data_IF_582448138096
#
_entry.id   IF_582448138096
#
_cell.length_a   1.000
_cell.length_b   1.000
_cell.length_c   1.000
_cell.angle_alpha   90.00
_cell.angle_beta   90.00
_cell.angle_gamma   90.00
#
_symmetry.space_group_name_H-M   'P 1'
#
loop_
_entity.id
_entity.type
_entity.pdbx_description
1 polymer ?
#
# COMPACT_ATOMS: atom_id res chain seq x y z
N UNK A 1 23.75 -14.63 -8.10
CA UNK A 1 23.50 -13.25 -7.07
C UNK A 1 22.40 -12.66 -7.70
N UNK A 2 22.32 -11.94 -8.83
CA UNK A 2 21.36 -11.79 -9.40
C UNK A 2 19.56 -11.86 -9.53
N UNK A 3 20.07 -13.90 -9.88
CA UNK A 3 18.67 -14.06 -9.80
C UNK A 3 18.19 -14.36 -7.91
N UNK A 4 18.59 -14.10 -7.37
CA UNK A 4 18.48 -14.29 -5.96
C UNK A 4 17.59 -13.01 -5.35
N UNK A 5 18.75 -12.04 -5.86
CA UNK A 5 17.93 -10.95 -5.63
C UNK A 5 16.51 -9.92 -6.56
N UNK A 6 16.82 -11.07 -7.53
CA UNK A 6 15.68 -10.80 -8.57
C UNK A 6 14.20 -11.55 -8.14
N UNK A 7 14.98 -13.07 -7.62
CA UNK A 7 13.49 -13.05 -7.10
C UNK A 7 12.98 -12.66 -5.31
N UNK A 8 13.78 -12.10 -4.92
CA UNK A 8 13.39 -11.48 -3.61
C UNK A 8 13.11 -9.89 -3.82
N UNK A 9 12.91 -9.09 -4.87
CA UNK A 9 12.63 -8.13 -5.02
C UNK A 9 10.83 -8.29 -5.66
N UNK A 10 10.68 -9.40 -6.68
CA UNK A 10 9.77 -10.03 -6.83
C UNK A 10 8.30 -10.53 -5.74
N UNK A 11 8.88 -11.39 -4.91
CA UNK A 11 8.09 -11.93 -4.06
C UNK A 11 7.56 -11.58 -2.47
N UNK A 12 8.70 -10.39 -2.36
CA UNK A 12 8.99 -10.24 -1.25
C UNK A 12 8.24 -9.27 -0.61
N UNK A 13 7.24 -8.30 -1.78
CA UNK A 13 5.97 -7.99 -1.30
C UNK A 13 4.63 -8.33 -1.17
N UNK A 14 4.37 -9.32 -2.26
CA UNK A 14 3.54 -10.52 -1.71
C UNK A 14 3.53 -10.99 -0.11
N UNK A 15 5.03 -12.01 -0.02
CA UNK A 15 4.98 -12.48 0.95
C UNK A 15 4.69 -12.09 1.84
N UNK A 16 5.07 -10.47 2.34
CA UNK A 16 5.11 -9.54 3.26
C UNK A 16 3.87 -9.56 3.64
N UNK A 17 3.21 -8.94 2.48
CA UNK A 17 1.74 -8.48 2.27
C UNK A 17 0.42 -9.54 3.36
N UNK A 18 1.03 -10.84 2.93
CA UNK A 18 -0.14 -11.70 3.36
C UNK A 18 0.50 -12.17 4.54
N UNK A 19 1.30 -12.02 5.26
CA UNK A 19 1.57 -12.33 6.54
C UNK A 19 1.71 -10.73 7.45
N UNK A 20 1.65 -9.95 7.28
CA UNK A 20 0.72 -8.43 7.83
C UNK A 20 -0.67 -9.48 7.75
N UNK A 21 -1.16 -9.12 6.89
CA UNK A 21 -2.67 -9.58 6.77
C UNK A 21 -3.04 -10.70 7.65
N UNK A 22 -2.36 -11.79 7.45
CA UNK A 22 -2.54 -13.27 8.06
C UNK A 22 -2.71 -12.61 9.79
N UNK A 23 -1.17 -11.75 10.41
CA UNK A 23 -1.47 -11.23 11.61
C UNK A 23 -2.47 -10.46 12.16
N UNK A 24 -2.76 -9.44 11.36
CA UNK A 24 -4.01 -8.55 11.87
C UNK A 24 -5.29 -9.31 12.17
N UNK A 25 -5.67 -10.30 11.04
CA UNK A 25 -6.31 -11.14 11.04
C UNK A 25 -6.36 -12.47 12.49
N UNK A 26 -5.59 -12.61 12.84
CA UNK A 26 -4.97 -13.49 14.06
C UNK A 26 -5.38 -12.54 14.96
N UNK A 27 -4.87 -11.07 15.16
CA UNK A 27 -4.56 -10.13 16.10
C UNK A 27 -5.89 -9.82 16.53
N UNK A 28 -6.99 -10.09 15.40
CA UNK A 28 -8.60 -9.47 15.59
C UNK A 28 -9.30 -10.19 16.11
N UNK A 29 -9.00 -11.51 15.50
CA UNK A 29 -9.43 -13.37 16.42
C UNK A 29 -9.46 -13.22 17.89
N UNK A 30 -8.39 -13.19 18.12
CA UNK A 30 -7.80 -12.88 19.71
C UNK A 30 -7.80 -11.10 20.28
N UNK A 31 -8.90 -10.77 20.00
CA UNK A 31 -8.39 -9.23 20.64
C UNK A 31 -8.67 -8.81 22.02
N UNK A 32 -9.55 -10.07 22.60
CA UNK A 32 -10.03 -10.37 24.01
C UNK A 32 -8.50 -10.38 24.78
N UNK A 33 -7.59 -11.00 23.83
CA UNK A 33 -6.35 -11.17 24.72
C UNK A 33 -5.33 -10.59 24.47
N UNK A 34 -5.34 -10.08 22.92
CA UNK A 34 -4.14 -9.25 22.75
C UNK A 34 -4.73 -7.63 22.59
N UNK A 35 -4.19 -6.63 23.07
CA UNK A 35 -4.82 -5.32 22.76
C UNK A 35 -4.75 -5.00 21.37
N UNK A 36 -6.02 -5.22 20.05
CA UNK A 36 -6.07 -5.02 19.10
C UNK A 36 -5.11 -3.40 18.25
N UNK A 37 -5.31 -2.60 19.24
CA UNK A 37 -4.79 -1.06 18.91
C UNK A 37 -2.97 -1.24 19.06
N UNK A 38 -2.84 -1.75 19.95
CA UNK A 38 -1.08 -1.55 20.33
C UNK A 38 -0.63 -2.50 19.04
N UNK A 39 -1.44 -3.82 18.84
CA UNK A 39 -0.45 -4.67 17.63
C UNK A 39 -0.97 -3.94 16.16
N UNK A 40 -2.21 -3.43 15.91
CA UNK A 40 -2.01 -2.58 14.74
C UNK A 40 -1.40 -1.29 14.28
N UNK A 41 -0.84 -0.63 15.78
CA UNK A 41 0.08 0.35 15.32
C UNK A 41 1.52 -0.39 15.38
N UNK A 42 1.84 -1.56 15.41
CA UNK A 42 3.28 -2.32 15.59
C UNK A 42 2.98 -2.40 13.98
N UNK A 43 1.99 -2.96 13.30
CA UNK A 43 1.98 -3.39 12.06
C UNK A 43 1.72 -2.13 11.05
N UNK A 44 1.55 -1.05 11.41
CA UNK A 44 1.35 -0.49 10.78
C UNK A 44 2.77 0.43 10.22
N UNK A 45 3.60 0.70 11.62
CA UNK A 45 4.83 1.24 11.57
C UNK A 45 5.68 0.14 10.77
N UNK A 46 5.58 -1.44 11.10
CA UNK A 46 6.59 -2.16 10.08
C UNK A 46 5.46 -1.86 8.70
N UNK A 47 4.72 -2.01 8.49
CA UNK A 47 4.09 -1.47 7.12
C UNK A 47 4.63 -0.20 6.76
N UNK A 48 4.94 0.89 7.21
CA UNK A 48 5.38 1.80 6.87
C UNK A 48 7.37 1.42 6.75
N UNK A 49 7.61 0.74 7.49
CA UNK A 49 9.31 0.68 7.29
C UNK A 49 9.35 -0.13 6.15
N UNK A 50 8.37 -1.44 5.93
CA UNK A 50 8.99 -2.25 4.68
C UNK A 50 8.55 -1.47 3.59
N UNK A 51 7.25 -0.54 3.38
CA UNK A 51 7.47 0.24 2.11
C UNK A 51 8.46 1.02 1.61
N UNK A 52 9.10 1.78 2.77
CA UNK A 52 10.15 2.53 2.57
C UNK A 52 11.84 2.11 2.20
N UNK A 53 11.63 0.49 2.82
CA UNK A 53 13.11 0.02 2.68
C UNK A 53 12.90 -0.82 1.41
N UNK A 54 11.79 -1.08 1.19
CA UNK A 54 11.39 -2.07 -0.46
C UNK A 54 11.71 -1.45 -1.58
N UNK A 55 11.29 0.20 -1.51
CA UNK A 55 11.22 1.36 -2.58
C UNK A 55 13.36 1.56 -2.60
N UNK A 56 13.84 1.69 -1.32
CA UNK A 56 15.31 1.93 -1.47
C UNK A 56 16.22 0.43 -2.15
N UNK A 57 15.54 -0.95 -1.47
CA UNK A 57 16.34 -1.72 -2.17
C UNK A 57 15.80 -2.01 -3.36
N UNK A 58 15.01 -1.67 -3.99
CA UNK A 58 14.23 -1.84 -5.31
C UNK A 58 15.04 -0.48 -6.31
N UNK A 59 15.58 0.28 -5.39
CA UNK A 59 16.37 1.67 -6.03
C UNK A 59 17.75 1.18 -6.22
N UNK A 60 18.03 0.32 -5.04
CA UNK A 60 19.59 -0.01 -5.04
C UNK A 60 19.84 -1.60 -6.07
N UNK A 61 18.83 -2.49 -6.03
CA UNK A 61 18.90 -3.06 -7.19
C UNK A 61 18.80 -2.88 -8.56
N UNK A 62 18.33 -1.97 -8.88
CA UNK A 62 17.75 -1.24 -10.33
C UNK A 62 19.25 -0.55 -10.97
N UNK A 63 20.00 0.22 -9.73
CA UNK A 63 21.36 0.95 -9.92
C UNK A 63 22.47 -0.37 -10.28
N UNK A 64 22.42 -1.50 -9.39
CA UNK A 64 22.82 -2.48 -9.98
C UNK A 64 23.16 -3.40 -10.75
N UNK A 65 21.61 -3.58 -11.19
CA UNK A 65 21.39 -4.08 -12.85
C UNK A 65 21.56 -2.87 -14.29
N UNK A 66 21.62 -1.81 -13.76
CA UNK A 66 22.07 -1.28 -15.05
C UNK A 66 23.09 -0.93 -14.79
N UNK A 67 24.20 -1.27 -13.68
CA UNK A 67 25.77 -0.89 -14.03
C UNK A 67 26.22 -2.21 -14.71
N UNK A 68 25.46 -3.18 -14.14
CA UNK A 68 25.70 -4.64 -15.08
C UNK A 68 25.28 -4.88 -16.47
N UNK A 69 24.41 -4.40 -17.04
CA UNK A 69 23.44 -4.87 -18.02
C UNK A 69 23.94 -4.27 -19.35
N UNK A 70 25.00 -3.92 -19.61
CA UNK A 70 25.69 -3.10 -20.64
C UNK A 70 25.83 -1.90 -21.55
N UNK A 71 26.66 -1.14 -22.56
CA UNK A 71 26.68 0.46 -22.67
C UNK A 71 24.80 1.13 -22.73
N UNK A 72 24.19 0.66 -23.19
CA UNK A 72 23.13 1.15 -23.08
C UNK A 72 22.16 1.50 -21.81
N UNK A 73 22.03 0.50 -20.71
CA UNK A 73 22.12 0.43 -19.14
C UNK A 73 23.26 1.40 -18.64
N UNK A 74 24.25 1.43 -18.45
CA UNK A 74 25.18 2.13 -17.98
C UNK A 74 25.42 3.70 -18.84
N UNK A 75 24.91 3.85 -19.73
CA UNK A 75 24.70 5.22 -20.18
C UNK A 75 23.53 5.48 -19.61
N UNK A 76 22.57 5.06 -19.13
CA UNK A 76 21.09 5.61 -18.59
C UNK A 76 21.57 5.91 -17.00
N UNK A 77 22.62 5.33 -16.22
CA UNK A 77 23.13 5.41 -15.28
C UNK A 77 23.87 6.91 -14.89
N UNK A 78 24.27 6.96 -16.04
CA UNK A 78 25.47 8.29 -16.47
C UNK A 78 24.81 9.69 -17.12
N UNK A 79 23.08 9.37 -17.52
CA UNK A 79 22.59 10.34 -18.28
C UNK A 79 21.51 11.47 -17.52
N UNK A 80 21.86 12.75 -17.64
CA UNK A 80 20.90 13.37 -16.77
C UNK A 80 19.59 13.67 -16.99
N UNK A 81 18.34 13.90 -16.58
CA UNK A 81 17.52 13.83 -16.86
C UNK A 81 17.03 14.87 -17.99
N UNK A 82 16.28 14.02 -18.73
CA UNK A 82 15.45 15.22 -20.25
C UNK A 82 15.30 16.43 -20.01
N UNK A 83 15.98 17.45 -20.34
CA UNK A 83 15.62 18.74 -20.78
C UNK A 83 13.81 19.08 -20.83
N UNK A 84 13.39 17.92 -21.24
CA UNK A 84 11.84 18.36 -21.79
C UNK A 84 11.06 17.90 -20.16
N UNK A 85 11.32 16.85 -20.01
CA UNK A 85 10.77 16.68 -18.72
C UNK A 85 11.32 17.30 -17.49
N UNK A 86 12.40 18.14 -17.18
CA UNK A 86 12.42 18.89 -16.51
C UNK A 86 11.80 20.28 -16.61
N UNK A 87 11.36 20.64 -17.79
CA UNK A 87 10.43 21.72 -17.92
C UNK A 87 9.02 21.40 -17.31
N UNK A 88 8.40 20.29 -17.76
CA UNK A 88 6.91 19.89 -16.81
C UNK A 88 6.87 19.28 -15.24
N UNK A 89 8.11 18.77 -15.12
CA UNK A 89 8.22 17.90 -13.37
C UNK A 89 8.71 18.59 -12.47
N UNK A 90 8.36 18.10 -11.40
CA UNK A 90 8.93 19.42 -9.76
C UNK A 90 10.76 18.76 -10.05
N UNK A 91 11.06 18.05 -10.31
CA UNK A 91 12.60 17.22 -11.04
C UNK A 91 13.24 18.65 -11.30
N UNK A 92 12.94 19.68 -12.28
CA UNK A 92 13.40 20.81 -12.79
C UNK A 92 13.26 21.62 -11.73
N UNK A 93 13.00 21.70 -10.62
CA UNK A 93 13.14 22.43 -9.81
C UNK A 93 14.33 22.22 -8.88
N UNK A 94 14.88 20.98 -8.79
CA UNK A 94 16.32 20.69 -8.49
C UNK A 94 17.54 20.20 -9.34
N UNK A 95 17.80 21.17 -10.17
CA UNK A 95 18.87 21.57 -10.92
C UNK A 95 19.93 20.78 -10.08
N UNK A 96 20.64 20.68 -9.37
CA UNK A 96 21.43 19.52 -8.64
C UNK A 96 21.15 18.07 -8.84
N UNK A 97 20.11 17.50 -8.88
CA UNK A 97 20.00 16.13 -9.26
C UNK A 97 19.53 16.29 -10.53
N UNK A 98 18.83 16.84 -11.21
CA UNK A 98 18.55 16.60 -12.59
C UNK A 98 19.04 16.75 -13.47
N UNK A 99 20.50 17.85 -13.42
CA UNK A 99 21.87 17.77 -13.85
C UNK A 99 22.50 16.82 -13.72
N UNK A 100 22.30 15.80 -12.49
CA UNK A 100 23.47 14.95 -12.21
C UNK A 100 23.02 13.75 -13.28
N UNK A 101 24.65 12.91 -13.37
CA UNK A 101 24.97 11.59 -13.58
C UNK A 101 23.82 10.43 -13.48
N UNK A 102 23.31 10.71 -12.00
CA UNK A 102 22.22 10.17 -11.07
C UNK A 102 20.58 10.51 -11.68
N UNK A 103 20.95 11.95 -12.55
CA UNK A 103 19.51 12.48 -12.85
C UNK A 103 18.14 11.66 -13.35
N UNK A 104 18.40 10.35 -14.03
CA UNK A 104 17.91 9.87 -14.68
C UNK A 104 17.19 8.56 -13.94
N UNK A 105 18.24 7.93 -13.23
CA UNK A 105 18.20 7.22 -12.18
C UNK A 105 16.73 7.58 -10.97
N UNK A 106 17.74 8.26 -10.04
CA UNK A 106 16.28 9.41 -9.19
C UNK A 106 14.93 9.30 -9.86
N UNK A 107 15.18 10.19 -10.73
CA UNK A 107 13.83 10.31 -11.59
C UNK A 107 13.24 8.81 -11.69
N UNK A 108 13.21 7.98 -12.46
CA UNK A 108 13.23 6.71 -12.70
C UNK A 108 12.46 6.34 -11.40
N UNK A 109 13.70 5.97 -10.60
CA UNK A 109 13.33 5.21 -9.37
C UNK A 109 12.31 5.51 -8.50
N UNK A 110 12.24 7.41 -8.26
CA UNK A 110 11.34 7.73 -7.82
C UNK A 110 9.86 7.35 -8.69
N UNK A 111 9.58 7.60 -9.73
CA UNK A 111 8.24 7.36 -10.38
C UNK A 111 7.75 6.00 -10.01
N UNK A 112 9.01 4.65 -10.08
CA UNK A 112 8.61 3.49 -9.98
C UNK A 112 8.28 2.65 -8.47
N UNK A 113 9.20 3.27 -7.78
CA UNK A 113 9.05 2.48 -6.60
C UNK A 113 8.65 3.62 -5.69
N UNK A 114 9.34 4.67 -4.83
CA UNK A 114 9.08 5.59 -4.30
C UNK A 114 7.36 6.09 -4.03
N UNK A 115 6.74 6.44 -5.62
CA UNK A 115 5.66 7.02 -5.12
C UNK A 115 4.67 6.05 -5.12
N UNK A 116 4.56 4.53 -5.17
CA UNK A 116 3.87 3.84 -5.38
C UNK A 116 3.71 3.34 -3.63
N UNK A 117 5.23 3.22 -2.60
CA UNK A 117 4.78 3.47 -1.61
C UNK A 117 4.26 4.62 -0.97
N UNK A 118 4.25 5.80 -1.10
CA UNK A 118 4.42 6.54 -0.47
C UNK A 118 2.90 6.95 -0.49
N UNK A 119 2.40 6.89 -1.94
CA UNK A 119 0.88 6.54 -2.36
C UNK A 119 -0.42 5.35 -1.67
N UNK A 120 0.93 4.64 -1.01
CA UNK A 120 -0.25 3.34 -0.22
C UNK A 120 0.03 3.93 1.29
N UNK A 121 1.37 4.39 1.84
CA UNK A 121 0.48 4.97 3.16
C UNK A 121 -0.01 6.29 3.38
N UNK A 122 -0.54 7.05 2.09
CA UNK A 122 -1.08 8.20 1.98
C UNK A 122 -2.67 7.60 2.28
N UNK A 123 -2.98 6.66 1.42
CA UNK A 123 -3.75 5.95 1.24
C UNK A 123 -4.80 5.58 2.64
N UNK A 124 -3.75 5.00 3.70
CA UNK A 124 -3.61 4.57 4.81
C UNK A 124 -4.32 5.65 5.50
N UNK A 125 -3.24 6.87 5.60
CA UNK A 125 -3.61 8.44 6.30
C UNK A 125 -4.82 8.85 5.95
N UNK A 126 -4.97 8.62 4.70
CA UNK A 126 -6.48 9.64 4.23
C UNK A 126 -7.68 8.69 4.79
N UNK A 127 -7.76 7.22 4.66
CA UNK A 127 -8.65 6.34 5.27
C UNK A 127 -8.82 6.22 7.37
N UNK A 128 -7.71 6.77 7.68
CA UNK A 128 -7.46 6.60 8.69
C UNK A 128 -7.84 8.05 9.54
N UNK A 129 -7.80 9.55 9.13
CA UNK A 129 -8.83 10.54 8.70
C UNK A 129 -10.27 10.36 8.55
N UNK A 130 -10.77 9.14 7.96
CA UNK A 130 -12.30 9.48 7.34
C UNK A 130 -12.58 8.03 8.59
N UNK A 131 -12.02 7.30 8.82
CA UNK A 131 -12.62 6.73 10.05
C UNK A 131 -12.44 6.84 11.75
N UNK A 132 -11.44 8.20 11.57
CA UNK A 132 -11.30 8.44 12.78
C UNK A 132 -12.57 10.10 12.79
N UNK A 133 -12.83 10.47 11.62
CA UNK A 133 -13.71 11.52 11.22
C UNK A 133 -15.34 10.42 12.20
N UNK A 134 -15.45 9.37 11.10
CA UNK A 134 -16.71 9.02 11.59
C UNK A 134 -16.89 8.06 12.76
N UNK A 135 -15.86 8.04 13.97
CA UNK A 135 -16.07 7.68 14.90
C UNK A 135 -16.40 8.45 15.87
N UNK A 136 -15.50 9.73 15.71
CA UNK A 136 -16.33 10.64 16.37
C UNK A 136 -17.67 11.16 16.86
N UNK A 137 -18.24 10.69 15.06
CA UNK A 137 -20.47 10.64 15.61
C UNK A 137 -20.52 9.69 15.38
N UNK A 138 -19.98 8.75 15.39
CA UNK A 138 -20.70 7.13 15.51
C UNK A 138 -20.08 6.26 16.32
N UNK A 139 -19.57 6.60 17.93
CA UNK A 139 -18.89 5.46 18.46
C UNK A 139 -19.21 4.04 18.66
N UNK A 140 -20.76 3.85 18.57
CA UNK A 140 -21.27 2.45 18.87
C UNK A 140 -20.65 1.62 17.44
N UNK A 141 -20.35 1.98 16.34
CA UNK A 141 -19.46 1.02 15.11
C UNK A 141 -18.16 0.88 15.11
N UNK A 142 -17.75 1.18 16.03
CA UNK A 142 -16.18 1.33 16.62
C UNK A 142 -15.80 0.48 17.66
N UNK A 143 -15.20 -0.52 17.73
CA UNK A 143 -14.54 -1.05 18.91
C UNK A 143 -13.22 -0.68 19.05
N UNK A 144 -12.02 -0.75 20.41
CA UNK A 144 -10.69 -0.77 20.78
C UNK A 144 -10.21 -0.62 19.36
N UNK A 145 -9.01 -0.15 18.71
CA UNK A 145 -8.41 -0.74 17.59
C UNK A 145 -8.83 -0.80 16.14
N UNK A 146 -10.26 -0.50 15.85
CA UNK A 146 -10.92 -1.07 14.44
C UNK A 146 -10.01 0.22 13.81
N UNK A 147 -10.14 1.48 14.03
CA UNK A 147 -9.39 2.56 13.44
C UNK A 147 -8.04 2.45 12.73
N UNK A 148 -7.28 1.85 14.01
CA UNK A 148 -5.84 1.71 13.00
C UNK A 148 -6.17 0.19 12.51
N UNK A 149 -6.96 -0.49 12.41
CA UNK A 149 -7.07 -1.96 11.79
C UNK A 149 -7.39 -1.42 10.69
N UNK A 150 -7.99 -0.61 10.27
CA UNK A 150 -8.97 -0.30 9.38
C UNK A 150 -7.63 0.84 8.11
N UNK A 151 -6.64 1.53 9.40
CA UNK A 151 -5.47 2.02 8.68
C UNK A 151 -4.74 0.95 7.96
N UNK A 152 -4.41 -0.16 8.81
CA UNK A 152 -3.50 -1.06 8.32
C UNK A 152 -4.02 -1.75 7.18
N UNK A 153 -5.37 -1.81 6.78
CA UNK A 153 -6.07 -2.43 5.84
C UNK A 153 -5.84 -1.95 4.53
N UNK A 154 -6.16 -0.58 4.52
CA UNK A 154 -6.40 0.40 3.39
C UNK A 154 -4.93 0.30 3.30
N UNK A 155 -3.57 0.26 4.16
CA UNK A 155 -2.32 0.72 3.67
C UNK A 155 -2.05 -1.14 3.10
N UNK A 156 -2.31 -2.42 3.43
CA UNK A 156 -2.00 -3.30 3.01
C UNK A 156 -3.04 -3.29 0.91
N UNK A 157 -3.89 -2.75 1.60
CA UNK A 157 -4.53 -2.95 0.29
C UNK A 157 -3.93 -1.62 -0.76
N UNK A 158 -2.91 -0.71 -0.45
CA UNK A 158 -2.09 -0.16 -0.85
C UNK A 158 -2.60 1.06 -2.44
N UNK A 159 -1.79 1.34 -3.33
CA UNK A 159 -2.01 1.61 -4.17
C UNK A 159 -1.71 1.04 -5.63
N UNK A 160 -2.74 0.80 -6.48
CA UNK A 160 -3.32 1.47 -7.36
C UNK A 160 -5.23 0.91 -6.57
N UNK A 161 -4.88 -0.71 -5.77
CA UNK A 161 -5.98 -1.33 -5.53
C UNK A 161 -6.98 -0.74 -4.52
N UNK A 162 -6.52 0.11 -3.92
CA UNK A 162 -7.06 0.83 -2.81
C UNK A 162 -8.78 1.45 -3.21
N UNK A 163 -8.33 1.67 -4.68
CA UNK A 163 -9.58 2.25 -5.37
C UNK A 163 -10.88 1.32 -5.33
N UNK A 164 -10.70 0.06 -5.32
CA UNK A 164 -11.42 -1.06 -5.53
C UNK A 164 -11.74 -1.53 -3.72
N UNK A 165 -10.60 -1.45 -3.06
CA UNK A 165 -10.92 -1.74 -1.82
C UNK A 165 -12.05 -0.99 -1.04
N UNK A 166 -11.81 0.14 -1.43
CA UNK A 166 -13.22 1.19 -0.82
C UNK A 166 -14.74 0.65 -1.33
N UNK A 167 -15.01 0.46 -2.49
CA UNK A 167 -15.94 -0.51 -2.58
C UNK A 167 -16.32 -1.55 -2.06
N UNK A 168 -14.97 -2.47 -2.21
CA UNK A 168 -15.35 -3.52 -1.22
C UNK A 168 -15.27 -3.82 0.16
N UNK A 169 -15.08 -2.78 1.24
CA UNK A 169 -15.66 -2.40 2.22
C UNK A 169 -17.10 -1.86 2.59
N UNK A 170 -17.48 -0.90 1.58
CA UNK A 170 -18.84 -0.52 1.40
C UNK A 170 -19.90 -1.71 1.92
N UNK A 171 -19.39 -2.56 0.20
CA UNK A 171 -20.45 -3.61 0.13
C UNK A 171 -20.30 -4.77 1.32
N UNK A 172 -18.64 -5.18 1.58
CA UNK A 172 -18.48 -5.94 3.03
C UNK A 172 -19.92 -5.25 4.34
N UNK A 173 -19.91 -3.99 4.35
CA UNK A 173 -20.33 -3.65 5.69
C UNK A 173 -21.78 -3.92 5.55
N UNK A 174 -22.20 -3.49 4.59
CA UNK A 174 -23.63 -3.56 3.72
C UNK A 174 -24.52 -5.17 4.24
N UNK A 175 -23.60 -5.80 3.22
CA UNK A 175 -23.97 -7.41 3.73
C UNK A 175 -23.70 -8.07 4.99
N UNK A 176 -22.58 -7.52 5.75
CA UNK A 176 -22.65 -8.15 7.42
C UNK A 176 -23.86 -7.44 8.08
N UNK A 177 -24.15 -6.15 7.49
CA UNK A 177 -25.09 -5.79 8.44
C UNK A 177 -26.67 -6.01 8.35
N UNK A 178 -26.65 -6.85 6.99
CA UNK A 178 -27.81 -7.31 6.64
C UNK A 178 -28.07 -8.59 7.17
N UNK A 179 -26.12 -9.47 7.45
CA UNK A 179 -26.78 -10.76 7.92
C UNK A 179 -26.88 -10.44 9.38
N UNK A 180 -26.49 -9.69 10.38
CA UNK A 180 -26.66 -9.54 11.73
C UNK A 180 -27.77 -9.33 11.96
N UNK A 181 -28.72 -8.54 11.08
CA UNK A 181 -30.27 -8.00 11.83
C UNK A 181 -30.95 -9.57 11.10
N UNK A 182 -30.70 -10.29 9.87
CA UNK A 182 -31.88 -11.11 9.71
C UNK A 182 -31.45 -11.83 10.26
N UNK A 183 -29.98 -12.65 11.08
CA UNK A 183 -30.09 -13.94 11.66
C UNK A 183 -29.29 -13.71 13.29
N UNK A 184 -29.27 -12.71 13.68
CA UNK A 184 -28.66 -11.98 14.89
C UNK A 184 -29.87 -11.36 15.73
N UNK A 185 -30.39 -10.91 14.70
CA UNK A 185 -31.33 -9.70 14.97
C UNK A 185 -30.46 -8.34 16.32
N UNK A 186 -28.98 -8.18 15.73
CA UNK A 186 -28.66 -7.00 16.29
C UNK A 186 -28.35 -5.83 15.35
N UNK A 187 -28.34 -5.02 15.29
CA UNK A 187 -28.86 -3.87 15.20
C UNK A 187 -27.01 -2.93 14.35
N UNK A 188 -25.93 -3.53 15.13
CA UNK A 188 -25.03 -3.26 15.21
C UNK A 188 -24.04 -3.59 14.45
N UNK A 189 -23.12 -3.48 13.28
CA UNK A 189 -22.56 -3.97 12.82
C UNK A 189 -20.69 -3.93 13.21
N UNK A 190 -19.44 -4.39 13.59
CA UNK A 190 -18.29 -3.87 13.76
C UNK A 190 -17.51 -3.51 12.53
N UNK A 191 -16.60 -2.54 12.54
CA UNK A 191 -16.08 -2.80 10.93
C UNK A 191 -15.02 -3.13 10.72
N UNK A 192 -14.17 -4.47 12.10
CA UNK A 192 -12.80 -4.89 11.69
C UNK A 192 -13.17 -6.12 10.84
N UNK A 193 -14.35 -7.07 10.94
CA UNK A 193 -14.44 -8.15 9.99
C UNK A 193 -15.06 -7.81 8.39
N UNK A 194 -15.56 -6.87 8.27
CA UNK A 194 -15.76 -6.18 7.05
C UNK A 194 -14.70 -5.73 5.89
N UNK A 195 -13.59 -5.15 6.89
CA UNK A 195 -12.78 -4.80 6.24
C UNK A 195 -11.66 -5.54 6.05
N UNK A 196 -11.30 -6.55 6.88
CA UNK A 196 -10.51 -7.65 6.72
C UNK A 196 -10.89 -8.55 5.26
N UNK A 197 -12.06 -9.12 5.30
CA UNK A 197 -12.55 -9.28 4.16
C UNK A 197 -12.32 -8.42 2.83
N UNK A 198 -12.79 -7.59 3.09
CA UNK A 198 -12.62 -6.69 1.60
C UNK A 198 -11.00 -6.47 1.26
N UNK A 199 -9.21 -6.81 2.11
CA UNK A 199 -8.53 -7.01 1.93
C UNK A 199 -8.44 -8.03 1.22
N UNK A 200 -8.93 -8.97 1.92
CA UNK A 200 -9.08 -10.30 1.13
C UNK A 200 -9.79 -10.20 -0.73
N UNK A 201 -10.54 -9.57 -0.68
CA UNK A 201 -11.08 -9.89 -1.66
C UNK A 201 -10.39 -8.89 -2.71
N UNK A 202 -9.89 -7.54 -2.32
CA UNK A 202 -9.05 -7.11 -3.13
C UNK A 202 -7.63 -7.96 -3.54
N UNK A 203 -7.14 -8.80 -2.93
CA UNK A 203 -5.79 -9.64 -2.98
C UNK A 203 -6.44 -10.90 -4.12
N UNK A 204 -7.82 -11.09 -3.73
CA UNK A 204 -7.99 -12.23 -4.73
C UNK A 204 -8.10 -12.02 -6.29
N UNK A 205 -8.99 -10.39 -6.72
CA UNK A 205 -10.17 -10.10 -7.34
C UNK A 205 -8.67 -9.02 -8.22
N UNK A 206 -7.48 -8.88 -7.48
CA UNK A 206 -6.11 -7.58 -8.05
C UNK A 206 -6.20 -7.95 -10.07
N UNK A 207 -5.80 -9.20 -10.22
CA UNK A 207 -5.19 -9.77 -11.54
C UNK A 207 -6.60 -9.54 -12.39
N UNK A 208 -7.49 -9.35 -11.99
CA UNK A 208 -9.05 -9.28 -13.02
C UNK A 208 -8.88 -7.29 -12.99
N UNK A 209 -8.64 -6.93 -11.80
CA UNK A 209 -8.95 -5.43 -12.20
C UNK A 209 -7.85 -4.63 -12.28
N UNK A 210 -6.63 -4.78 -12.37
CA UNK A 210 -5.50 -4.09 -12.35
C UNK A 210 -5.61 -3.52 -14.24
N UNK A 211 -6.12 -4.34 -15.10
CA UNK A 211 -6.15 -4.12 -16.69
C UNK A 211 -7.58 -3.09 -16.86
N UNK A 212 -8.24 -2.78 -15.70
CA UNK A 212 -9.17 -2.07 -15.85
C UNK A 212 -8.96 -0.65 -14.96
N UNK A 213 -7.92 -0.84 -14.20
CA UNK A 213 -7.50 0.24 -13.62
C UNK A 213 -6.65 1.50 -14.82
N UNK A 214 -5.86 0.33 -15.12
CA UNK A 214 -4.67 0.84 -16.34
C UNK A 214 -5.52 1.85 -17.51
N UNK A 215 -7.13 1.14 -17.53
CA UNK A 215 -7.44 1.83 -18.88
C UNK A 215 -8.33 3.35 -18.26
N UNK A 216 -8.50 3.41 -17.10
CA UNK A 216 -9.02 4.19 -16.31
C UNK A 216 -8.33 5.67 -16.07
N UNK A 217 -6.73 5.37 -15.94
CA UNK A 217 -5.92 6.13 -15.58
C UNK A 217 -5.18 7.14 -17.02
N UNK A 218 -5.48 6.29 -18.25
CA UNK A 218 -5.03 6.81 -19.65
C UNK A 218 -6.10 7.28 -20.66
#
# INVERSE_FOLDING_TARGET
>A
MLTVLAFLVTWLPTVYLWAAFILASIAYLIRDKLPLRRWSKILIASTTFYYLAYAALATVVQYYIWKGGGVLTAGLLNSPLDPSVQAITFWGKLPFIANSKLGYLVFYSWGRFWLGALLSIACGLVFWLILKGLKKHRERFFEDGEVELGTLAAMMAGWPQFVVFVPFVFAAIVIFSIIRLAFFKESYTTLGIPVLLAVLLTYVFSSSIEPLLVKLAL
#
